data_IF_151519987864
#
_entry.id   IF_151519987864
#
_cell.length_a   1.000
_cell.length_b   1.000
_cell.length_c   1.000
_cell.angle_alpha   90.00
_cell.angle_beta   90.00
_cell.angle_gamma   90.00
#
_symmetry.space_group_name_H-M   'P 1'
#
loop_
_entity.id
_entity.type
_entity.pdbx_description
1 polymer ?
#
# COMPACT_ATOMS: atom_id res chain seq x y z
N UNK A 1 -19.57 0.19 -6.21
CA UNK A 1 -18.25 0.33 -6.95
C UNK A 1 -17.37 -0.33 -6.64
N UNK A 2 -17.08 -0.19 -5.16
CA UNK A 2 -15.63 -0.74 -4.87
C UNK A 2 -15.62 -2.81 -5.51
N UNK A 3 -16.35 -3.34 -4.70
CA UNK A 3 -16.16 -4.33 -5.27
C UNK A 3 -16.95 -5.38 -6.60
N UNK A 4 -16.93 -4.21 -7.63
CA UNK A 4 -16.99 -4.35 -9.10
C UNK A 4 -15.73 -3.61 -9.56
N UNK A 5 -15.14 -2.72 -9.45
CA UNK A 5 -13.66 -3.10 -9.93
C UNK A 5 -12.89 -3.89 -9.53
N UNK A 6 -12.42 -4.48 -7.81
CA UNK A 6 -12.19 -5.50 -7.51
C UNK A 6 -12.08 -7.13 -8.10
N UNK A 7 -13.85 -7.06 -8.80
CA UNK A 7 -14.51 -8.16 -9.81
C UNK A 7 -13.28 -8.11 -10.61
N UNK A 8 -13.63 -7.10 -11.37
CA UNK A 8 -12.91 -6.76 -12.54
C UNK A 8 -11.70 -7.44 -13.11
N UNK A 9 -10.78 -6.88 -11.69
CA UNK A 9 -9.37 -7.29 -11.84
C UNK A 9 -8.75 -8.31 -11.86
N UNK A 10 -9.58 -9.19 -10.34
CA UNK A 10 -10.11 -10.47 -10.67
C UNK A 10 -10.21 -11.58 -11.51
N UNK A 11 -10.99 -11.24 -12.29
CA UNK A 11 -11.78 -11.71 -13.44
C UNK A 11 -10.26 -11.57 -14.44
N UNK A 12 -9.86 -10.63 -14.71
CA UNK A 12 -9.45 -10.35 -15.86
C UNK A 12 -7.81 -11.56 -15.63
N UNK A 13 -7.17 -11.26 -14.22
CA UNK A 13 -5.99 -12.24 -13.63
C UNK A 13 -6.63 -13.69 -14.26
N UNK A 14 -7.82 -14.22 -13.40
CA UNK A 14 -7.98 -15.16 -14.03
C UNK A 14 -8.13 -16.14 -14.65
N UNK A 15 -8.98 -15.13 -16.00
CA UNK A 15 -9.10 -15.41 -17.36
C UNK A 15 -7.44 -15.38 -18.24
N UNK A 16 -6.49 -14.93 -17.07
CA UNK A 16 -5.04 -15.28 -18.39
C UNK A 16 -4.40 -16.44 -17.17
N UNK A 17 -4.82 -16.75 -16.31
CA UNK A 17 -4.68 -17.39 -15.33
C UNK A 17 -3.35 -17.28 -14.82
N UNK A 18 -3.46 -16.20 -14.36
CA UNK A 18 -2.84 -15.53 -12.69
C UNK A 18 -3.21 -15.60 -11.87
N UNK A 19 -2.07 -16.64 -10.85
CA UNK A 19 -2.72 -16.61 -9.52
C UNK A 19 -2.74 -15.48 -8.59
N UNK A 20 -4.24 -15.46 -8.13
CA UNK A 20 -4.63 -14.57 -7.18
C UNK A 20 -4.99 -14.88 -6.02
N UNK A 21 -5.19 -14.29 -4.61
CA UNK A 21 -5.28 -14.47 -3.60
C UNK A 21 -5.48 -13.71 -2.73
N UNK A 22 -7.07 -13.30 -2.49
CA UNK A 22 -7.82 -11.89 -1.17
C UNK A 22 -6.76 -12.01 -0.14
N UNK A 23 -6.54 -10.86 0.73
CA UNK A 23 -5.55 -10.47 2.14
C UNK A 23 -6.68 -10.36 2.61
N UNK A 24 -6.43 -10.45 3.95
CA UNK A 24 -7.16 -9.77 5.60
C UNK A 24 -8.15 -10.20 5.34
N UNK A 25 -9.02 -9.16 5.85
CA UNK A 25 -10.40 -9.57 5.85
C UNK A 25 -11.12 -9.45 4.70
N UNK A 26 -10.63 -9.68 3.86
CA UNK A 26 -11.44 -10.27 2.33
C UNK A 26 -11.30 -11.16 2.36
N UNK A 27 -10.13 -12.19 2.64
CA UNK A 27 -10.34 -13.85 2.64
C UNK A 27 -11.77 -14.06 3.56
N UNK A 28 -12.23 -13.17 4.75
CA UNK A 28 -13.40 -13.83 5.54
C UNK A 28 -14.27 -13.56 4.82
N UNK A 29 -14.91 -13.36 3.82
CA UNK A 29 -16.00 -12.47 3.43
C UNK A 29 -16.54 -13.57 2.28
N UNK A 30 -17.75 -13.55 2.79
CA UNK A 30 -18.64 -14.92 1.65
C UNK A 30 -19.03 -13.85 0.04
N UNK A 31 -19.15 -12.42 0.27
CA UNK A 31 -18.80 -11.78 -1.24
C UNK A 31 -17.89 -11.59 -1.94
N UNK A 32 -16.63 -11.91 -1.51
CA UNK A 32 -15.57 -11.83 -1.75
C UNK A 32 -15.37 -13.45 -2.35
N UNK A 33 -15.72 -14.52 -1.64
CA UNK A 33 -16.05 -15.54 -1.86
C UNK A 33 -16.86 -15.70 -3.20
N UNK A 34 -18.25 -15.07 -3.10
CA UNK A 34 -18.79 -15.34 -4.51
C UNK A 34 -18.38 -14.61 -5.97
N UNK A 35 -17.37 -13.91 -5.68
CA UNK A 35 -16.80 -13.05 -6.86
C UNK A 35 -15.44 -13.27 -7.31
N UNK A 36 -14.89 -14.84 -6.52
CA UNK A 36 -13.72 -15.51 -6.78
C UNK A 36 -12.58 -14.83 -6.23
N UNK A 37 -12.37 -13.34 -5.43
CA UNK A 37 -11.54 -12.93 -4.70
C UNK A 37 -10.99 -14.08 -3.77
N UNK A 38 -11.75 -15.02 -3.11
CA UNK A 38 -11.05 -15.91 -2.15
C UNK A 38 -11.31 -17.13 -2.65
N UNK A 39 -10.93 -18.11 -2.58
CA UNK A 39 -11.20 -19.55 -2.61
C UNK A 39 -11.68 -20.41 -1.23
N UNK A 40 -11.66 -19.59 -0.40
CA UNK A 40 -12.02 -20.10 1.01
C UNK A 40 -13.85 -19.98 1.22
N UNK A 41 -14.50 -21.13 1.47
CA UNK A 41 -15.27 -21.19 1.56
C UNK A 41 -15.88 -20.58 3.18
N UNK A 42 -16.84 -19.78 2.84
CA UNK A 42 -17.38 -18.97 4.66
C UNK A 42 -18.12 -19.80 5.59
N UNK A 43 -18.29 -21.12 4.87
CA UNK A 43 -19.47 -21.80 5.52
C UNK A 43 -18.68 -22.89 6.36
N UNK A 44 -16.94 -23.15 6.11
CA UNK A 44 -16.04 -24.07 6.79
C UNK A 44 -15.27 -23.30 7.81
N UNK A 45 -15.19 -21.80 7.63
CA UNK A 45 -14.77 -21.36 8.83
C UNK A 45 -15.86 -20.70 9.82
N UNK A 46 -15.24 -20.01 11.21
CA UNK A 46 -16.41 -19.31 11.79
C UNK A 46 -15.90 -17.63 11.74
N UNK A 47 -16.48 -16.98 10.34
CA UNK A 47 -16.12 -15.78 10.21
C UNK A 47 -16.91 -14.91 11.10
N UNK A 48 -16.01 -13.67 11.33
CA UNK A 48 -16.28 -12.34 12.02
C UNK A 48 -16.23 -11.25 11.22
N UNK A 49 -18.05 -11.75 10.54
CA UNK A 49 -18.70 -10.95 9.30
C UNK A 49 -18.46 -8.92 9.83
N UNK A 50 -18.45 -8.95 11.18
CA UNK A 50 -18.04 -7.52 11.33
C UNK A 50 -16.72 -6.90 11.18
N UNK A 51 -16.13 -7.59 10.79
CA UNK A 51 -14.86 -6.57 10.56
C UNK A 51 -14.52 -6.72 9.09
N UNK A 52 -15.53 -6.82 7.90
CA UNK A 52 -15.86 -6.51 6.73
C UNK A 52 -16.66 -5.63 6.31
N UNK A 53 -17.73 -5.41 6.92
CA UNK A 53 -18.92 -4.32 6.86
C UNK A 53 -19.02 -3.95 8.66
N UNK A 54 -17.97 -2.96 9.42
CA UNK A 54 -18.71 -2.60 10.74
C UNK A 54 -19.65 -1.77 10.72
N UNK A 55 -21.28 -1.36 10.65
CA UNK A 55 -22.06 -0.42 10.65
C UNK A 55 -21.30 0.66 11.97
N UNK A 56 -20.71 0.49 12.86
CA UNK A 56 -19.58 1.31 13.91
C UNK A 56 -18.66 2.08 13.07
N UNK A 57 -17.95 1.48 12.07
CA UNK A 57 -16.95 1.77 11.43
C UNK A 57 -17.65 2.64 10.14
N UNK A 58 -17.77 3.90 9.63
CA UNK A 58 -17.92 4.75 8.68
C UNK A 58 -16.88 4.91 8.00
N UNK A 59 -16.41 3.56 7.67
CA UNK A 59 -15.06 3.98 6.71
C UNK A 59 -14.98 3.00 5.61
N UNK A 60 -15.12 3.17 4.26
CA UNK A 60 -14.80 2.39 2.68
C UNK A 60 -14.42 0.54 3.61
N UNK A 61 -14.79 -0.16 2.92
CA UNK A 61 -14.00 -1.82 3.19
C UNK A 61 -12.92 -1.72 2.67
N UNK A 62 -11.49 -2.20 3.38
CA UNK A 62 -10.48 -2.41 2.31
C UNK A 62 -10.39 -3.83 1.89
N UNK A 63 -10.01 -4.05 0.59
CA UNK A 63 -10.03 -5.49 0.21
C UNK A 63 -8.32 -5.62 -0.67
N UNK A 64 -7.64 -5.92 0.18
CA UNK A 64 -6.29 -6.20 -0.55
C UNK A 64 -5.90 -7.82 -1.54
N UNK A 65 -5.68 -7.57 -2.45
CA UNK A 65 -5.56 -8.99 -3.53
C UNK A 65 -4.07 -9.08 -3.87
N UNK A 66 -3.19 -10.11 -3.56
CA UNK A 66 -2.17 -10.37 -4.33
C UNK A 66 -2.27 -10.93 -5.59
N UNK A 67 -1.17 -10.83 -6.42
CA UNK A 67 -0.73 -11.44 -7.89
C UNK A 67 0.45 -12.09 -7.73
N UNK A 68 0.10 -12.87 -8.56
CA UNK A 68 1.47 -13.97 -9.00
C UNK A 68 2.83 -12.82 -9.33
N UNK A 69 3.46 -12.41 -8.59
CA UNK A 69 5.07 -11.48 -8.19
C UNK A 69 5.35 -11.53 -9.78
N UNK A 70 5.67 -12.21 -10.66
CA UNK A 70 6.31 -12.17 -11.48
C UNK A 70 5.20 -11.67 -12.98
N UNK A 71 3.99 -12.17 -12.54
CA UNK A 71 2.31 -11.36 -13.77
C UNK A 71 2.09 -10.03 -13.44
N UNK A 72 2.25 -9.54 -11.77
CA UNK A 72 1.88 -8.55 -11.37
C UNK A 72 1.94 -7.54 -12.34
N UNK A 73 2.68 -7.43 -13.09
CA UNK A 73 2.74 -6.25 -13.95
C UNK A 73 1.71 -6.25 -14.55
N UNK A 74 1.32 -7.43 -15.65
CA UNK A 74 0.19 -7.66 -16.49
C UNK A 74 -1.03 -7.07 -16.37
N UNK A 75 -1.68 -7.02 -15.02
CA UNK A 75 -2.52 -6.51 -13.72
C UNK A 75 -1.91 -5.38 -13.82
N UNK A 76 -1.68 -4.39 -13.72
CA UNK A 76 -0.88 -3.40 -13.75
C UNK A 76 -1.50 -2.25 -14.53
N UNK A 77 -1.15 -3.18 -15.58
CA UNK A 77 -1.29 -2.66 -17.34
C UNK A 77 -2.85 -2.61 -17.83
N UNK A 78 -3.45 -3.42 -16.87
CA UNK A 78 -4.88 -3.59 -17.71
C UNK A 78 -5.46 -2.76 -16.74
N UNK A 79 -5.08 -2.48 -15.48
CA UNK A 79 -5.71 -0.92 -14.55
C UNK A 79 -5.28 -0.07 -15.46
N UNK A 80 -4.33 0.61 -15.85
CA UNK A 80 -4.01 1.74 -16.25
C UNK A 80 -4.54 1.69 -17.76
N UNK A 81 -4.95 0.27 -18.51
CA UNK A 81 -5.29 0.59 -20.19
C UNK A 81 -7.03 0.51 -19.90
N UNK A 82 -7.69 0.53 -19.26
CA UNK A 82 -9.18 0.58 -18.68
C UNK A 82 -9.58 1.67 -18.28
N UNK A 83 -8.96 2.53 -17.13
CA UNK A 83 -8.55 3.40 -16.16
C UNK A 83 -8.20 4.53 -16.78
N UNK A 84 -6.93 4.44 -17.79
CA UNK A 84 -6.34 5.27 -18.07
C UNK A 84 -5.83 5.92 -16.98
N UNK A 85 -4.41 6.74 -17.28
CA UNK A 85 -3.09 7.14 -16.45
C UNK A 85 -3.52 8.42 -15.79
N UNK A 86 -4.37 8.95 -16.10
CA UNK A 86 -5.35 10.03 -15.42
C UNK A 86 -5.87 9.90 -13.78
N UNK A 87 -6.55 8.56 -13.87
CA UNK A 87 -7.01 8.02 -13.06
C UNK A 87 -6.68 6.71 -12.37
N UNK A 88 -6.02 6.18 -12.30
CA UNK A 88 -4.90 4.94 -11.88
C UNK A 88 -3.37 5.54 -11.67
N UNK A 89 -2.72 5.34 -10.45
CA UNK A 89 -1.36 5.58 -10.13
C UNK A 89 -0.90 4.43 -8.80
N UNK A 90 0.35 4.45 -8.46
CA UNK A 90 0.99 3.44 -7.96
C UNK A 90 1.19 4.49 -6.49
N UNK A 91 0.94 3.85 -5.69
CA UNK A 91 1.80 4.61 -4.39
C UNK A 91 2.68 4.43 -4.21
N UNK A 92 3.56 5.83 -3.76
CA UNK A 92 4.62 6.03 -3.37
C UNK A 92 5.04 5.90 -1.77
N UNK A 93 5.86 4.72 -2.06
CA UNK A 93 6.37 4.82 -0.62
C UNK A 93 7.79 5.54 0.06
N UNK A 94 7.29 6.00 1.01
CA UNK A 94 8.90 7.10 1.86
C UNK A 94 9.74 6.77 2.52
N UNK A 95 10.74 6.27 2.30
CA UNK A 95 11.88 5.60 2.63
C UNK A 95 12.00 6.83 3.71
N UNK A 96 12.36 6.94 4.98
CA UNK A 96 12.99 7.32 6.41
C UNK A 96 13.92 6.70 6.85
N UNK A 97 15.04 7.43 7.57
CA UNK A 97 16.32 7.16 7.59
C UNK A 97 15.78 6.00 9.20
N UNK A 98 16.34 5.03 8.74
CA UNK A 98 15.77 4.19 10.47
C UNK A 98 17.58 4.69 11.54
N UNK A 99 17.62 4.06 12.75
CA UNK A 99 18.07 4.33 13.84
C UNK A 99 19.62 3.53 13.49
N UNK A 100 19.58 2.32 12.39
CA UNK A 100 20.50 1.51 12.10
C UNK A 100 21.17 1.85 10.92
N UNK A 101 20.29 2.34 9.97
CA UNK A 101 20.69 2.79 8.47
C UNK A 101 21.85 4.52 8.90
N UNK A 102 20.90 4.71 10.04
CA UNK A 102 21.89 6.16 10.63
C UNK A 102 22.70 6.30 11.07
N UNK A 103 23.14 5.19 11.96
CA UNK A 103 24.45 4.67 12.51
C UNK A 103 25.35 4.38 11.69
N UNK A 104 24.93 3.23 10.62
CA UNK A 104 25.54 3.18 9.54
C UNK A 104 25.99 3.78 8.94
N UNK A 105 25.37 4.90 8.08
CA UNK A 105 26.25 6.10 7.26
C UNK A 105 26.84 6.92 7.82
N UNK A 106 26.45 7.52 9.22
CA UNK A 106 27.73 8.21 10.34
C UNK A 106 28.84 7.15 10.29
N UNK A 107 28.74 6.04 11.21
CA UNK A 107 29.90 5.43 11.09
C UNK A 107 31.03 5.02 10.42
N UNK A 108 30.40 5.44 8.93
CA UNK A 108 31.10 4.78 7.93
C UNK A 108 31.96 6.32 7.73
N UNK A 109 31.18 7.51 7.53
CA UNK A 109 31.85 8.63 6.94
C UNK A 109 33.04 9.19 8.43
N UNK A 110 32.71 8.80 10.01
CA UNK A 110 33.44 8.84 10.69
C UNK A 110 34.80 7.92 10.81
N UNK A 111 34.64 6.71 9.39
CA UNK A 111 35.52 6.00 9.09
C UNK A 111 36.23 4.92 10.72
N UNK A 112 34.91 4.45 11.09
CA UNK A 112 34.73 3.26 12.02
C UNK A 112 34.37 2.03 11.74
N UNK A 113 34.91 0.94 12.13
CA UNK A 113 35.28 -0.12 11.34
C UNK A 113 33.46 -0.72 11.13
N UNK A 114 33.24 -1.51 9.98
CA UNK A 114 31.81 -1.97 9.69
C UNK A 114 31.47 -3.38 11.52
N UNK A 115 32.58 -3.71 11.55
CA UNK A 115 32.22 -4.73 12.59
C UNK A 115 31.67 -3.97 13.78
N UNK A 116 32.32 -3.01 14.44
CA UNK A 116 31.46 -2.01 15.49
C UNK A 116 30.51 -1.24 15.05
N UNK A 117 30.23 -0.89 13.74
CA UNK A 117 28.84 -0.51 13.69
C UNK A 117 27.87 -1.20 13.77
N UNK A 118 28.48 -2.75 12.95
CA UNK A 118 27.59 -3.73 13.28
C UNK A 118 27.26 -4.26 14.75
N UNK A 119 28.02 -3.88 15.44
CA UNK A 119 27.86 -4.27 16.33
C UNK A 119 26.74 -3.56 17.66
N UNK A 120 26.73 -2.26 17.61
CA UNK A 120 26.58 -1.11 17.95
C UNK A 120 24.92 -0.82 17.66
N UNK A 121 24.62 -1.32 15.75
CA UNK A 121 23.45 -1.77 15.52
C UNK A 121 22.48 -2.39 15.88
N UNK A 122 22.98 -3.27 16.34
CA UNK A 122 22.01 -4.52 17.01
C UNK A 122 21.24 -4.22 18.43
N UNK A 123 21.64 -3.56 19.41
CA UNK A 123 20.97 -2.46 20.01
C UNK A 123 19.92 -1.63 19.94
N UNK A 124 19.76 -0.72 18.42
CA UNK A 124 19.26 -0.04 17.74
C UNK A 124 18.18 -0.26 18.12
N UNK A 125 16.90 0.67 18.71
CA UNK A 125 15.38 0.44 18.72
C UNK A 125 15.07 0.58 16.96
N UNK A 126 14.05 -0.71 16.72
CA UNK A 126 13.52 -0.63 15.44
C UNK A 126 12.28 0.50 15.23
N UNK A 127 12.16 1.05 15.96
CA UNK A 127 11.39 2.34 16.01
C UNK A 127 11.95 3.60 17.09
N UNK A 128 12.44 4.80 16.37
CA UNK A 128 12.41 5.47 17.42
C UNK A 128 10.81 6.47 17.24
N UNK A 129 10.03 6.17 18.25
CA UNK A 129 9.18 7.44 17.68
C UNK A 129 9.81 9.23 18.11
N UNK A 130 9.53 9.66 17.03
CA UNK A 130 9.69 11.14 17.20
C UNK A 130 9.06 11.96 18.28
N UNK A 131 10.12 12.05 19.28
CA UNK A 131 9.70 13.12 20.37
C UNK A 131 9.54 14.50 19.69
N UNK A 132 8.80 14.87 19.40
CA UNK A 132 7.93 16.27 19.39
C UNK A 132 7.98 16.82 17.72
N UNK A 133 7.53 16.26 17.27
CA UNK A 133 7.10 16.55 15.18
C UNK A 133 5.80 17.49 15.13
N UNK A 134 5.04 17.58 16.52
CA UNK A 134 3.82 18.51 16.35
C UNK A 134 3.79 19.53 16.15
N UNK A 135 4.55 20.43 15.72
CA UNK A 135 4.97 22.13 15.33
C UNK A 135 5.46 22.68 14.23
N UNK A 136 6.43 21.87 13.61
CA UNK A 136 7.33 22.55 12.44
C UNK A 136 6.22 22.21 10.95
N UNK A 137 4.95 22.24 10.41
CA UNK A 137 4.18 21.75 8.98
C UNK A 137 3.06 22.79 9.09
N UNK A 138 2.97 23.63 9.79
CA UNK A 138 1.84 24.50 9.74
C UNK A 138 2.17 26.25 9.28
N UNK A 139 3.46 26.12 8.30
CA UNK A 139 3.55 27.71 7.97
C UNK A 139 3.59 27.36 6.37
N UNK A 140 2.77 28.01 5.81
CA UNK A 140 2.69 28.75 4.69
C UNK A 140 2.71 27.98 3.16
N UNK A 141 1.72 27.12 2.92
CA UNK A 141 1.09 27.12 1.30
C UNK A 141 -0.75 27.47 1.44
N UNK A 142 -0.68 28.51 1.33
CA UNK A 142 -2.10 29.16 0.93
C UNK A 142 -1.98 29.49 -0.60
N UNK A 143 -3.42 28.74 -1.82
CA UNK A 143 -3.38 29.13 -2.89
C UNK A 143 -3.30 30.11 -3.19
N UNK A 144 -1.62 30.87 -3.59
CA UNK A 144 -2.09 31.97 -4.95
C UNK A 144 -2.27 31.81 -6.18
N UNK A 145 -3.01 31.97 -6.26
CA UNK A 145 -3.69 32.21 -8.23
C UNK A 145 -2.55 32.99 -8.84
N UNK A 146 -2.10 32.31 -9.30
CA UNK A 146 -1.50 33.05 -10.78
C UNK A 146 -1.84 31.96 -11.93
N UNK A 147 -2.35 32.21 -12.76
CA UNK A 147 -2.68 31.52 -13.86
C UNK A 147 -1.61 32.06 -15.21
N UNK A 148 -0.68 31.24 -15.77
CA UNK A 148 -0.18 31.10 -16.49
C UNK A 148 -0.48 31.10 -17.58
N UNK A 149 -1.34 31.61 -18.57
CA UNK A 149 -2.05 31.41 -20.18
C UNK A 149 -0.97 31.41 -20.94
N UNK A 150 -0.31 30.54 -21.45
CA UNK A 150 0.13 29.78 -22.49
C UNK A 150 -0.98 30.25 -24.33
N UNK A 151 -0.45 31.24 -24.47
CA UNK A 151 -0.76 31.26 -26.20
C UNK A 151 -0.43 30.84 -27.07
N UNK A 152 -0.59 30.16 -28.09
CA UNK A 152 0.44 29.78 -28.83
C UNK A 152 0.42 30.74 -30.01
N UNK A 153 1.54 31.04 -30.94
CA UNK A 153 1.63 31.93 -32.38
C UNK A 153 1.18 30.49 -33.20
#
# INVERSE_FOLDING_TARGET
>A
MYFLTVHDIVAFARSRHILCQGRGSAANSAVCYCLGVTEVDPSRMNMLFERFISRERNEPPDIDVDFEHQRREEVIQYIYAKYGRDRAALTATVISYRPRSALRDVGRALGIDEALISALGQGAPRHVQPRGAGRALAVGAGPSRTGLRFTPD
#
